data_IF_125533297571
#
_entry.id   IF_125533297571
#
_cell.length_a   1.000
_cell.length_b   1.000
_cell.length_c   1.000
_cell.angle_alpha   90.00
_cell.angle_beta   90.00
_cell.angle_gamma   90.00
#
_symmetry.space_group_name_H-M   'P 1'
#
loop_
_entity.id
_entity.type
_entity.pdbx_description
1 polymer ?
#
# COMPACT_ATOMS: atom_id res chain seq x y z
N UNK A 1 24.77 0.29 -13.25
CA UNK A 1 24.48 -0.17 -11.73
C UNK A 1 24.24 1.33 -11.25
N UNK A 2 22.66 1.39 -10.45
CA UNK A 2 22.27 2.54 -10.23
C UNK A 2 23.17 3.00 -8.61
N UNK A 3 23.54 4.49 -8.71
CA UNK A 3 23.64 5.23 -7.90
C UNK A 3 22.78 5.50 -6.80
N UNK A 4 23.19 4.95 -5.24
CA UNK A 4 22.49 5.07 -4.03
C UNK A 4 22.37 6.32 -3.85
N UNK A 5 20.56 6.69 -3.52
CA UNK A 5 20.30 8.02 -3.11
C UNK A 5 20.25 8.17 -1.33
N UNK A 6 19.62 7.10 -0.76
CA UNK A 6 19.12 6.77 0.01
C UNK A 6 18.49 5.44 0.61
N UNK A 7 18.84 5.29 2.20
CA UNK A 7 18.24 3.76 3.05
C UNK A 7 17.17 4.27 3.30
N UNK A 8 15.80 3.66 3.34
CA UNK A 8 14.63 3.99 4.28
C UNK A 8 14.83 2.88 5.25
N UNK A 9 14.28 3.29 6.64
CA UNK A 9 14.75 2.08 7.76
C UNK A 9 13.07 1.87 8.33
N UNK A 10 12.26 0.92 8.63
CA UNK A 10 11.09 1.17 9.23
C UNK A 10 11.12 -0.36 9.96
N UNK A 11 11.07 -0.08 11.17
CA UNK A 11 10.58 -1.24 12.76
C UNK A 11 9.30 -1.33 12.52
N UNK A 12 9.37 -3.07 12.51
CA UNK A 12 7.69 -3.45 12.61
C UNK A 12 7.55 -4.38 13.87
N UNK A 13 6.43 -4.47 14.53
CA UNK A 13 5.71 -4.61 15.37
C UNK A 13 4.69 -5.20 15.23
N UNK A 14 3.82 -6.53 15.96
CA UNK A 14 2.65 -6.57 16.34
C UNK A 14 2.19 -5.39 17.16
N UNK A 15 0.92 -5.05 17.60
CA UNK A 15 0.18 -4.29 18.20
C UNK A 15 0.08 -5.43 19.69
N UNK A 16 0.67 -5.10 20.86
CA UNK A 16 0.04 -5.85 22.32
C UNK A 16 -1.35 -6.08 22.10
N UNK A 17 -1.78 -7.13 22.43
CA UNK A 17 -3.46 -7.53 22.86
C UNK A 17 -3.67 -7.60 21.36
N UNK A 18 -2.65 -6.96 20.21
CA UNK A 18 -4.10 -7.35 18.59
C UNK A 18 -3.18 -7.68 17.60
N UNK A 19 -3.54 -9.28 17.65
CA UNK A 19 -2.90 -10.81 17.18
C UNK A 19 -2.50 -10.19 15.17
N UNK A 20 -3.53 -9.11 14.85
CA UNK A 20 -3.93 -8.91 13.50
C UNK A 20 -3.17 -7.42 13.02
N UNK A 21 -2.85 -6.85 14.33
CA UNK A 21 -2.33 -5.39 14.03
C UNK A 21 -0.80 -5.43 13.66
N UNK A 22 -0.35 -4.90 13.12
CA UNK A 22 1.10 -4.25 12.99
C UNK A 22 1.27 -2.69 12.99
N UNK A 23 2.23 -2.32 13.38
CA UNK A 23 2.84 -1.17 13.46
C UNK A 23 3.75 -1.17 13.09
N UNK A 24 3.96 0.22 12.28
CA UNK A 24 5.48 0.19 11.18
C UNK A 24 5.95 1.74 11.88
N UNK A 25 6.77 1.87 12.47
CA UNK A 25 7.69 3.10 12.33
C UNK A 25 8.72 3.05 11.84
N UNK A 26 8.61 4.41 10.99
CA UNK A 26 9.47 4.91 10.01
C UNK A 26 10.53 5.86 10.90
N UNK A 27 12.42 5.80 10.61
CA UNK A 27 12.92 6.26 11.01
C UNK A 27 13.24 7.74 10.68
N UNK A 28 13.07 7.99 11.62
CA UNK A 28 13.58 9.49 11.62
C UNK A 28 12.03 10.48 12.21
N UNK A 29 10.94 9.62 11.54
CA UNK A 29 9.78 10.18 11.54
C UNK A 29 8.60 9.98 13.04
N UNK A 30 7.81 10.68 13.86
CA UNK A 30 7.33 10.69 14.71
C UNK A 30 5.81 9.72 14.20
N UNK A 31 5.61 9.11 15.70
CA UNK A 31 3.98 8.18 15.19
C UNK A 31 4.50 6.82 14.53
N UNK A 32 3.24 6.13 14.18
CA UNK A 32 4.04 4.86 13.81
C UNK A 32 2.11 4.50 13.05
N UNK A 33 2.39 4.49 11.77
CA UNK A 33 1.66 3.60 10.66
C UNK A 33 0.59 2.08 11.56
N UNK A 34 -0.45 1.84 11.32
CA UNK A 34 -1.29 1.13 12.01
C UNK A 34 -1.98 -0.13 10.71
N UNK A 35 -1.59 -1.11 10.68
CA UNK A 35 -2.01 -2.02 9.42
C UNK A 35 -3.00 -3.41 10.00
N UNK A 36 -3.78 -3.69 9.57
CA UNK A 36 -4.57 -4.96 9.66
C UNK A 36 -5.36 -5.25 8.86
N UNK A 37 -6.09 -5.61 8.66
CA UNK A 37 -7.45 -6.20 7.88
C UNK A 37 -8.57 -6.24 7.97
N UNK A 38 -9.22 -6.04 6.52
CA UNK A 38 -10.52 -5.63 6.30
C UNK A 38 -10.94 -5.94 4.62
N UNK A 39 -12.85 -6.28 5.25
CA UNK A 39 -13.83 -6.33 3.80
C UNK A 39 -12.91 -7.47 3.43
N UNK A 40 -13.09 -8.04 2.11
CA UNK A 40 -12.68 -8.99 1.20
C UNK A 40 -11.12 -9.42 1.82
N UNK A 41 -10.49 -9.06 1.91
CA UNK A 41 -9.36 -9.53 2.57
C UNK A 41 -9.42 -10.22 3.97
N UNK A 42 -10.49 -9.86 4.78
CA UNK A 42 -10.38 -10.49 6.07
C UNK A 42 -11.69 -11.92 5.55
N UNK A 43 -12.46 -11.57 4.65
CA UNK A 43 -13.23 -13.19 4.44
C UNK A 43 -12.09 -14.04 3.56
N UNK A 44 -11.58 -13.51 2.88
CA UNK A 44 -10.35 -14.61 1.94
C UNK A 44 -9.19 -15.50 3.43
N UNK A 45 -8.78 -14.68 4.41
CA UNK A 45 -8.24 -15.41 5.66
C UNK A 45 -9.47 -16.07 6.27
N UNK A 46 -10.72 -15.81 6.20
CA UNK A 46 -11.62 -16.38 7.28
C UNK A 46 -11.71 -15.53 8.56
N UNK A 47 -11.33 -14.40 8.94
CA UNK A 47 -11.21 -14.14 9.75
C UNK A 47 -12.21 -12.97 10.13
N UNK A 48 -12.51 -12.41 11.47
CA UNK A 48 -13.30 -11.38 12.13
C UNK A 48 -12.78 -10.79 12.54
N UNK A 49 -11.64 -9.52 12.34
CA UNK A 49 -11.50 -8.47 13.31
C UNK A 49 -11.91 -7.60 13.88
N UNK A 50 -11.83 -7.56 15.32
CA UNK A 50 -12.70 -6.74 16.29
C UNK A 50 -11.96 -5.45 15.77
N UNK A 51 -11.11 -4.70 15.36
CA UNK A 51 -10.85 -3.33 15.01
C UNK A 51 -10.34 -3.43 13.42
N UNK A 52 -11.45 -3.35 12.37
CA UNK A 52 -11.21 -3.17 11.09
C UNK A 52 -10.07 -2.29 10.58
N UNK A 53 -9.12 -2.21 10.17
CA UNK A 53 -7.93 -1.65 9.54
C UNK A 53 -7.67 -1.56 8.16
N UNK A 54 -7.05 -0.37 7.87
CA UNK A 54 -6.15 -0.59 6.34
C UNK A 54 -4.98 -1.44 6.35
N UNK A 55 -5.30 -2.35 5.42
CA UNK A 55 -4.12 -3.28 4.98
C UNK A 55 -3.28 -3.00 4.31
N UNK A 56 -1.80 -3.66 4.31
CA UNK A 56 -0.50 -3.62 3.37
C UNK A 56 -0.98 -3.58 2.38
N UNK A 57 -1.49 -3.94 1.97
CA UNK A 57 -1.98 -3.66 0.44
C UNK A 57 -2.70 -2.17 -0.23
N UNK A 58 -3.88 -1.94 1.11
CA UNK A 58 -4.33 -0.41 0.96
C UNK A 58 -2.96 0.46 0.72
N UNK A 59 -1.91 0.50 2.12
CA UNK A 59 -1.15 1.15 2.35
C UNK A 59 0.13 1.19 0.84
N UNK A 60 -0.14 0.38 -0.07
CA UNK A 60 0.87 0.44 -1.59
C UNK A 60 -0.06 1.61 -2.24
N UNK A 61 -1.19 1.01 -2.44
CA UNK A 61 -2.45 1.94 -2.79
C UNK A 61 -2.09 3.16 -2.82
N UNK A 62 -2.15 3.48 -1.33
CA UNK A 62 -1.43 4.87 -1.15
C UNK A 62 -0.57 5.43 -1.21
N UNK A 63 0.63 4.85 -1.34
CA UNK A 63 1.79 5.01 -1.45
C UNK A 63 1.87 5.61 -2.96
N UNK A 64 1.40 4.81 -3.78
CA UNK A 64 1.35 4.60 -5.10
C UNK A 64 0.45 6.39 -5.65
N UNK A 65 -0.92 6.82 -5.36
CA UNK A 65 -1.66 7.59 -5.52
C UNK A 65 -1.22 8.85 -5.32
N UNK A 66 -0.38 8.74 -3.51
CA UNK A 66 0.13 10.03 -3.32
C UNK A 66 1.45 10.21 -4.04
N UNK A 67 2.53 9.52 -4.59
CA UNK A 67 3.75 10.00 -5.35
C UNK A 67 3.02 10.41 -6.47
N UNK A 68 2.07 9.70 -7.79
CA UNK A 68 1.55 10.39 -8.43
C UNK A 68 0.69 11.88 -8.40
N UNK A 69 0.50 11.93 -7.31
CA UNK A 69 -0.74 13.49 -6.89
C UNK A 69 0.12 13.98 -7.15
N UNK A 70 1.63 14.37 -6.26
CA UNK A 70 3.01 15.16 -6.06
C UNK A 70 3.82 15.10 -7.57
N UNK A 71 3.86 14.05 -8.86
CA UNK A 71 4.19 14.19 -9.55
C UNK A 71 3.48 15.14 -10.72
N UNK A 72 2.37 15.20 -10.34
CA UNK A 72 0.88 15.67 -11.22
C UNK A 72 1.04 16.76 -10.81
N UNK A 73 0.88 17.36 -9.42
CA UNK A 73 0.78 18.31 -8.68
C UNK A 73 2.04 19.52 -9.16
N UNK A 74 3.42 18.55 -9.20
CA UNK A 74 4.64 19.39 -9.60
C UNK A 74 4.38 20.10 -11.12
N UNK A 75 4.42 19.12 -12.39
CA UNK A 75 3.66 18.84 -13.22
C UNK A 75 3.10 20.12 -13.61
N UNK A 76 2.13 20.74 -13.17
CA UNK A 76 0.94 21.56 -13.27
C UNK A 76 1.27 22.95 -13.03
N UNK A 77 1.90 22.77 -11.90
CA UNK A 77 2.71 23.84 -11.32
C UNK A 77 3.40 24.69 -12.04
N UNK A 78 4.53 23.94 -12.59
CA UNK A 78 5.54 24.11 -13.31
C UNK A 78 5.12 24.79 -14.76
N UNK A 79 4.04 24.72 -15.16
CA UNK A 79 2.94 25.31 -16.23
C UNK A 79 2.15 26.49 -15.88
N UNK A 80 2.17 27.21 -14.35
CA UNK A 80 1.17 28.31 -13.80
C UNK A 80 0.35 27.74 -13.61
N UNK A 81 -0.43 26.43 -13.28
CA UNK A 81 -1.74 25.64 -13.42
C UNK A 81 -1.55 25.26 -11.96
N UNK A 82 -2.58 26.21 -10.90
CA UNK A 82 -2.61 25.73 -9.55
C UNK A 82 -2.87 24.39 -9.27
N UNK A 83 -2.34 23.79 -8.16
CA UNK A 83 -2.81 22.38 -8.12
C UNK A 83 -3.11 22.21 -6.71
N UNK A 84 -4.27 22.88 -5.94
CA UNK A 84 -4.65 23.24 -4.94
C UNK A 84 -6.19 22.04 -3.98
N UNK A 85 -6.33 22.03 -3.42
CA UNK A 85 -7.70 20.76 -3.21
C UNK A 85 -8.60 20.89 -3.84
N UNK A 86 -9.12 22.26 -4.16
CA UNK A 86 -10.48 22.59 -5.20
C UNK A 86 -10.41 22.19 -6.08
N UNK A 87 -8.86 22.16 -6.54
CA UNK A 87 -8.13 21.92 -8.25
C UNK A 87 -8.06 20.83 -9.03
N UNK A 88 -7.43 20.28 -7.84
CA UNK A 88 -6.81 18.74 -8.32
C UNK A 88 -7.24 18.14 -7.02
N UNK A 89 -7.96 17.08 -7.12
CA UNK A 89 -8.73 15.85 -6.78
C UNK A 89 -7.93 14.83 -7.14
N UNK A 90 -7.25 13.23 -6.11
CA UNK A 90 -6.96 12.24 -6.86
C UNK A 90 -7.66 10.84 -6.11
N UNK A 91 -8.09 10.06 -6.91
CA UNK A 91 -8.23 8.76 -6.28
C UNK A 91 -7.62 7.01 -6.92
N UNK A 92 -7.46 6.69 -5.60
CA UNK A 92 -6.49 5.87 -6.20
C UNK A 92 -7.51 4.26 -5.71
N UNK A 93 -7.62 3.60 -6.78
CA UNK A 93 -7.75 1.83 -6.52
C UNK A 93 -6.97 0.94 -6.73
N UNK A 94 -6.90 0.42 -5.93
CA UNK A 94 -6.32 -1.02 -5.83
C UNK A 94 -6.93 -2.00 -6.41
N UNK A 95 -6.82 -3.16 -7.44
CA UNK A 95 -7.57 -4.54 -7.63
C UNK A 95 -6.39 -5.52 -6.99
N UNK A 96 -7.67 -6.23 -5.95
CA UNK A 96 -6.42 -7.51 -4.95
C UNK A 96 -7.44 -8.66 -5.51
N UNK A 97 -6.92 -9.75 -6.13
CA UNK A 97 -7.35 -11.33 -6.87
C UNK A 97 -6.74 -11.74 -5.98
N UNK A 98 -7.19 -13.10 -6.30
CA UNK A 98 -6.51 -14.26 -5.90
C UNK A 98 -5.69 -15.19 -6.88
N UNK A 99 -4.95 -15.04 -7.04
CA UNK A 99 -4.16 -15.62 -8.47
C UNK A 99 -3.55 -16.87 -8.23
N UNK A 100 -3.93 -18.46 -8.12
CA UNK A 100 -2.91 -19.29 -7.99
C UNK A 100 -3.52 -19.16 -6.50
N UNK A 101 -4.41 -19.18 -5.43
CA UNK A 101 -4.46 -19.63 -4.05
C UNK A 101 -3.72 -18.52 -3.44
N UNK A 102 -2.95 -17.31 -3.90
CA UNK A 102 -2.45 -16.04 -3.64
C UNK A 102 -2.76 -14.55 -3.68
N UNK A 103 -3.41 -13.90 -2.64
CA UNK A 103 -3.83 -13.03 -2.88
C UNK A 103 -2.83 -12.06 -3.41
N UNK A 104 -3.26 -11.35 -4.41
CA UNK A 104 -2.45 -10.05 -5.02
C UNK A 104 -2.60 -8.78 -5.39
N UNK A 105 -2.24 -7.55 -5.17
CA UNK A 105 -2.41 -6.79 -5.80
C UNK A 105 -2.03 -6.42 -7.49
N UNK A 106 -2.86 -6.90 -8.47
CA UNK A 106 -2.51 -6.84 -9.78
C UNK A 106 -2.83 -5.69 -10.25
N UNK A 107 -3.56 -4.47 -9.77
CA UNK A 107 -3.74 -3.15 -10.38
C UNK A 107 -4.01 -2.20 -9.48
N UNK A 108 -2.95 -1.37 -9.96
CA UNK A 108 -3.29 -0.20 -9.67
C UNK A 108 -4.17 1.05 -10.66
N UNK A 109 -5.22 1.49 -10.21
CA UNK A 109 -5.92 2.60 -10.93
C UNK A 109 -6.22 4.11 -10.51
N UNK A 110 -5.51 4.71 -11.06
CA UNK A 110 -5.34 6.38 -10.81
C UNK A 110 -6.60 7.50 -11.46
N UNK A 111 -7.38 8.36 -10.89
CA UNK A 111 -8.11 9.17 -11.30
C UNK A 111 -7.96 10.04 -10.92
N UNK A 112 -7.44 11.19 -11.47
CA UNK A 112 -7.38 12.67 -11.89
C UNK A 112 -8.56 13.45 -11.78
N UNK A 113 -8.94 14.39 -10.98
CA UNK A 113 -10.26 15.51 -11.29
C UNK A 113 -9.29 16.46 -11.34
N UNK A 114 -9.22 17.51 -12.19
CA UNK A 114 -8.93 18.42 -12.35
C UNK A 114 -9.70 19.56 -13.10
N UNK A 115 -8.86 20.59 -12.38
CA UNK A 115 -9.80 22.45 -12.69
C UNK A 115 -8.29 22.97 -13.61
N UNK A 116 -8.51 22.98 -14.62
CA UNK A 116 -7.18 24.17 -15.26
C UNK A 116 -8.37 24.85 -16.14
N UNK A 117 -7.30 26.20 -16.20
CA UNK A 117 -7.84 27.47 -16.94
C UNK A 117 -7.64 26.95 -18.87
N UNK A 118 -8.59 27.57 -19.51
CA UNK A 118 -8.76 27.06 -21.30
C UNK A 118 -7.41 27.31 -21.84
N UNK A 119 -6.84 27.94 -21.76
CA UNK A 119 -5.82 28.18 -22.30
C UNK A 119 -4.35 27.12 -21.88
N UNK A 120 -4.59 26.80 -20.93
CA UNK A 120 -3.34 26.00 -20.27
C UNK A 120 -3.65 24.45 -20.57
N UNK A 121 -5.24 24.16 -20.94
CA UNK A 121 -5.41 22.66 -21.21
C UNK A 121 -4.31 21.88 -22.12
N UNK A 122 -4.33 22.43 -23.55
CA UNK A 122 -3.51 21.28 -24.18
C UNK A 122 -1.68 21.29 -23.48
N UNK A 123 -1.47 22.20 -22.72
CA UNK A 123 -0.58 21.97 -22.18
C UNK A 123 -0.06 21.05 -20.81
N UNK A 124 -1.43 21.10 -20.02
CA UNK A 124 -1.54 20.20 -19.38
C UNK A 124 -2.13 18.50 -19.60
N UNK A 125 -2.42 18.56 -20.85
CA UNK A 125 -2.77 16.92 -21.26
C UNK A 125 -1.71 16.56 -21.55
N UNK A 126 -0.11 17.15 -22.35
CA UNK A 126 0.94 16.76 -22.98
C UNK A 126 1.63 16.23 -21.46
N UNK A 127 1.18 17.10 -20.30
CA UNK A 127 1.95 16.91 -18.99
C UNK A 127 1.70 15.35 -18.80
N UNK A 128 -0.06 15.32 -18.62
CA UNK A 128 -0.22 13.64 -18.66
C UNK A 128 0.11 12.82 -19.10
N UNK A 129 0.58 12.54 -20.36
CA UNK A 129 0.73 11.53 -21.07
C UNK A 129 2.07 11.29 -20.95
N UNK A 130 3.40 11.87 -19.80
CA UNK A 130 4.58 11.35 -19.79
C UNK A 130 4.69 11.68 -18.07
N UNK A 131 4.01 11.64 -17.30
CA UNK A 131 3.88 11.90 -15.66
C UNK A 131 4.38 10.98 -14.88
N UNK A 132 3.49 10.13 -15.33
CA UNK A 132 3.90 8.41 -14.84
C UNK A 132 5.30 8.06 -14.83
N UNK A 133 6.27 7.93 -15.95
CA UNK A 133 7.67 7.45 -16.01
C UNK A 133 8.22 8.67 -15.32
N UNK A 134 8.16 9.73 -14.62
CA UNK A 134 8.27 10.35 -13.27
C UNK A 134 7.84 10.58 -11.91
N UNK A 135 7.15 9.32 -11.59
CA UNK A 135 6.98 9.02 -10.25
C UNK A 135 7.84 7.39 -9.70
N UNK A 136 8.57 8.14 -8.98
CA UNK A 136 9.46 7.16 -7.94
C UNK A 136 8.50 5.60 -7.77
N UNK A 137 7.25 5.88 -7.04
CA UNK A 137 6.83 4.91 -6.61
C UNK A 137 6.19 3.64 -7.79
N UNK A 138 5.51 4.33 -8.80
CA UNK A 138 4.85 4.13 -9.91
C UNK A 138 5.81 2.89 -10.42
N UNK A 139 6.54 3.64 -10.81
CA UNK A 139 8.17 3.22 -11.10
C UNK A 139 8.69 2.19 -10.64
N UNK A 140 8.76 2.16 -9.47
CA UNK A 140 9.13 0.64 -8.17
C UNK A 140 8.47 -0.27 -8.81
N UNK A 141 6.99 -0.39 -8.66
CA UNK A 141 6.12 -1.30 -8.98
C UNK A 141 6.02 -1.70 -9.88
N UNK A 142 5.99 -0.91 -10.80
CA UNK A 142 5.98 -1.42 -12.13
C UNK A 142 7.31 -2.42 -12.81
N UNK A 143 8.40 -2.04 -11.95
CA UNK A 143 9.78 -2.84 -12.58
C UNK A 143 9.42 -4.11 -11.72
N UNK A 144 9.23 -4.43 -10.56
CA UNK A 144 8.68 -5.31 -9.48
C UNK A 144 10.52 -4.79 -8.41
N UNK A 145 10.15 -5.05 -7.14
CA UNK A 145 11.04 -4.97 -6.44
C UNK A 145 11.71 -5.97 -5.83
N UNK A 146 13.08 -6.58 -5.72
CA UNK A 146 13.46 -7.62 -4.85
C UNK A 146 12.78 -7.36 -3.58
N UNK A 147 12.77 -8.33 -2.99
CA UNK A 147 12.32 -9.09 -1.49
C UNK A 147 13.70 -9.92 -1.43
N UNK A 148 14.45 -9.29 -0.57
CA UNK A 148 14.96 -10.76 0.18
C UNK A 148 14.50 -10.41 1.81
N UNK A 149 15.24 -11.55 2.89
CA UNK A 149 14.87 -12.01 4.00
C UNK A 149 15.89 -12.35 4.55
N UNK A 150 16.29 -12.51 5.77
CA UNK A 150 17.32 -13.00 6.91
C UNK A 150 16.79 -12.94 8.09
N UNK A 151 16.56 -14.02 8.90
CA UNK A 151 16.34 -14.19 10.32
C UNK A 151 17.41 -14.93 11.30
N UNK A 152 17.42 -13.70 12.71
CA UNK A 152 18.11 -14.51 13.90
C UNK A 152 16.83 -14.48 14.54
N UNK A 153 17.12 -16.55 15.37
CA UNK A 153 16.35 -17.19 15.87
C UNK A 153 16.99 -17.52 17.31
N UNK A 154 16.58 -16.61 18.16
CA UNK A 154 16.61 -17.12 19.97
C UNK A 154 16.06 -17.88 20.45
N UNK A 155 15.89 -19.02 21.17
CA UNK A 155 15.43 -20.05 21.95
C UNK A 155 14.80 -18.68 22.85
N UNK A 156 13.34 -18.71 23.47
CA UNK A 156 13.01 -18.82 24.54
C UNK A 156 12.15 -19.38 25.57
N UNK A 157 13.11 -19.21 26.95
CA UNK A 157 13.49 -20.13 27.75
C UNK A 157 12.05 -20.46 28.38
N UNK A 158 11.10 -19.94 28.33
CA UNK A 158 9.53 -19.66 28.88
C UNK A 158 8.62 -20.10 27.89
N UNK A 159 8.20 -20.96 27.73
CA UNK A 159 7.40 -21.79 26.66
C UNK A 159 5.93 -21.59 27.20
N UNK A 160 5.67 -20.38 26.28
CA UNK A 160 3.95 -19.98 26.04
C UNK A 160 3.55 -20.82 25.23
N UNK A 161 3.23 -21.69 25.34
CA UNK A 161 1.95 -22.81 24.01
C UNK A 161 0.91 -21.77 23.67
N UNK A 162 1.20 -21.06 22.35
CA UNK A 162 0.27 -20.16 21.84
C UNK A 162 -1.04 -21.97 21.63
N UNK A 163 -1.68 -22.15 22.26
CA UNK A 163 -2.92 -22.65 21.30
C UNK A 163 -3.31 -22.74 19.56
N UNK A 164 -3.18 -23.47 19.15
CA UNK A 164 -2.96 -23.50 17.72
C UNK A 164 -4.84 -23.41 17.56
N UNK A 165 -5.45 -22.37 16.61
CA UNK A 165 -6.87 -22.67 16.33
C UNK A 165 -7.23 -23.82 16.48
N UNK A 166 -8.14 -24.45 17.40
CA UNK A 166 -8.74 -25.72 16.68
C UNK A 166 -9.27 -26.05 15.38
N UNK A 167 -8.65 -26.85 14.39
CA UNK A 167 -9.23 -27.03 13.40
C UNK A 167 -10.37 -27.56 13.20
N UNK A 168 -11.08 -26.78 12.42
CA UNK A 168 -12.59 -26.88 12.34
C UNK A 168 -12.67 -28.65 11.26
N UNK A 169 -13.33 -29.52 12.01
CA UNK A 169 -13.38 -30.89 11.39
C UNK A 169 -14.56 -30.80 10.38
N UNK A 170 -13.74 -31.16 9.27
CA UNK A 170 -14.76 -31.27 8.14
C UNK A 170 -15.42 -32.85 8.33
N UNK A 171 -16.68 -32.04 8.33
CA UNK A 171 -18.11 -33.51 8.45
C UNK A 171 -18.17 -33.52 7.24
N UNK A 172 -17.40 -34.71 6.56
CA UNK A 172 -17.77 -35.75 4.97
C UNK A 172 -19.03 -36.11 5.55
N UNK A 173 -19.91 -35.35 4.87
CA UNK A 173 -21.51 -36.03 4.42
C UNK A 173 -20.88 -36.91 3.92
N UNK A 174 -21.41 -38.60 3.39
CA UNK A 174 -21.74 -39.58 2.51
C UNK A 174 -23.33 -39.31 2.23
N UNK A 175 -23.56 -39.40 1.10
CA UNK A 175 -24.29 -40.33 0.55
C UNK A 175 -24.36 -39.20 -0.57
#
# INVERSE_FOLDING_TARGET
>A
MGKLIQRSKVKISKEPGKSKIKRAEIDGFPGALRMGIHGGIAQYFKLSPDEPMASTLDYIVAAVGGCMTGTVAGALEARGVSATPDKLRVEAEGTIEDVDGKMILTGIKIHYKMKVPKDKRAAVERALEHHEGFCAASESVRRGITVEWESEIAEDAEHETLEAPAAATAVRGTD
#
